data_IF_728599373879
#
_entry.id   IF_728599373879
#
_cell.length_a   1.000
_cell.length_b   1.000
_cell.length_c   1.000
_cell.angle_alpha   90.00
_cell.angle_beta   90.00
_cell.angle_gamma   90.00
#
_symmetry.space_group_name_H-M   'P 1'
#
loop_
_entity.id
_entity.type
_entity.pdbx_description
1 polymer ?
#
# COMPACT_ATOMS: atom_id res chain seq x y z
N UNK A 1 39.56 -8.07 -7.79
CA UNK A 1 38.99 -9.19 -7.18
C UNK A 1 39.84 -9.54 -5.73
N UNK A 2 38.98 -9.80 -4.96
CA UNK A 2 37.52 -9.84 -4.34
C UNK A 2 37.56 -8.72 -3.65
N UNK A 3 36.57 -7.64 -3.87
CA UNK A 3 35.88 -6.44 -2.42
C UNK A 3 35.01 -6.81 -1.84
N UNK A 4 34.48 -8.01 -1.68
CA UNK A 4 32.69 -8.17 -1.31
C UNK A 4 33.16 -9.75 -0.77
N UNK A 5 33.22 -9.20 0.73
CA UNK A 5 32.61 -10.13 1.81
C UNK A 5 32.79 -8.98 3.48
N UNK A 6 32.35 -8.15 2.92
CA UNK A 6 31.70 -7.12 4.34
C UNK A 6 30.88 -7.08 4.72
N UNK A 7 29.58 -7.86 5.16
CA UNK A 7 28.50 -7.68 5.66
C UNK A 7 28.92 -8.93 6.30
N UNK A 8 29.51 -8.81 7.04
CA UNK A 8 29.76 -9.10 8.96
C UNK A 8 27.77 -9.44 9.25
N UNK A 9 27.40 -10.52 9.12
CA UNK A 9 26.05 -11.28 9.97
C UNK A 9 25.99 -10.24 11.32
N UNK A 10 25.74 -9.14 11.43
CA UNK A 10 25.53 -8.59 12.52
C UNK A 10 24.43 -9.64 13.26
N UNK A 11 24.36 -10.30 14.77
CA UNK A 11 24.21 -10.26 15.67
C UNK A 11 22.80 -10.12 15.46
N UNK A 12 22.01 -11.75 15.14
CA UNK A 12 20.56 -11.68 15.14
C UNK A 12 19.38 -11.93 16.17
N UNK A 13 19.60 -10.92 17.33
CA UNK A 13 19.13 -10.74 18.42
C UNK A 13 17.89 -10.30 18.35
N UNK A 14 17.39 -10.61 16.98
CA UNK A 14 15.36 -9.88 16.67
C UNK A 14 14.67 -11.20 16.33
N UNK A 15 13.40 -10.83 17.01
CA UNK A 15 12.68 -12.30 16.94
C UNK A 15 11.91 -11.90 15.70
N UNK A 16 11.38 -13.31 15.00
CA UNK A 16 10.85 -13.51 14.06
C UNK A 16 9.93 -12.22 13.15
N UNK A 17 9.49 -11.35 13.84
CA UNK A 17 8.97 -10.83 13.19
C UNK A 17 9.80 -9.62 12.89
N UNK A 18 10.86 -8.98 13.42
CA UNK A 18 11.86 -8.19 13.42
C UNK A 18 12.62 -8.42 12.05
N UNK A 19 12.97 -10.21 11.91
CA UNK A 19 13.56 -10.38 10.51
C UNK A 19 12.64 -10.43 9.69
N UNK A 20 11.53 -10.24 9.50
CA UNK A 20 10.57 -10.54 8.44
C UNK A 20 10.43 -8.93 8.26
N UNK A 21 10.00 -8.16 8.89
CA UNK A 21 9.62 -6.81 8.74
C UNK A 21 11.31 -6.27 7.88
N UNK A 22 12.85 -6.27 8.52
CA UNK A 22 13.61 -6.30 7.78
C UNK A 22 13.80 -6.57 6.63
N UNK A 23 13.48 -7.74 6.34
CA UNK A 23 13.02 -8.29 4.50
C UNK A 23 12.24 -7.62 3.75
N UNK A 24 10.98 -7.40 4.69
CA UNK A 24 10.46 -6.41 3.54
C UNK A 24 10.77 -5.00 3.61
N UNK A 25 11.49 -4.28 4.54
CA UNK A 25 11.42 -2.92 4.60
C UNK A 25 12.83 -3.24 3.13
N UNK A 26 13.94 -4.15 3.12
CA UNK A 26 14.90 -4.76 2.38
C UNK A 26 14.12 -4.70 1.09
N UNK A 27 13.36 -5.43 0.77
CA UNK A 27 12.41 -5.97 -0.35
C UNK A 27 12.11 -4.39 -1.13
N UNK A 28 11.39 -3.60 -0.40
CA UNK A 28 10.84 -2.17 -0.78
C UNK A 28 11.69 -1.05 -0.56
N UNK A 29 13.06 -1.11 -0.34
CA UNK A 29 14.04 -0.36 -0.60
C UNK A 29 14.63 -0.62 -2.20
N UNK A 30 14.92 -2.18 -2.42
CA UNK A 30 15.06 -2.24 -3.51
C UNK A 30 14.21 -2.59 -4.70
N UNK A 31 12.95 -2.26 -4.28
CA UNK A 31 11.79 -2.66 -4.69
C UNK A 31 12.03 -1.17 -6.10
N UNK A 32 12.63 -1.38 -7.42
CA UNK A 32 12.54 -0.33 -8.02
C UNK A 32 11.23 -0.22 -9.04
N UNK A 33 10.99 0.33 -8.99
CA UNK A 33 9.75 0.55 -10.18
C UNK A 33 10.97 1.03 -11.58
N UNK A 34 10.82 0.45 -12.41
CA UNK A 34 11.45 1.21 -13.76
C UNK A 34 10.86 2.30 -14.19
N UNK A 35 11.04 3.40 -13.21
CA UNK A 35 10.95 4.46 -13.78
C UNK A 35 11.80 4.80 -15.07
N UNK A 36 11.28 5.27 -16.26
CA UNK A 36 12.38 5.14 -17.47
C UNK A 36 13.04 6.30 -16.94
N UNK A 37 14.02 6.15 -16.62
CA UNK A 37 15.41 7.07 -16.54
C UNK A 37 16.46 6.93 -18.03
N UNK A 38 15.61 7.86 -19.08
CA UNK A 38 16.68 8.34 -19.77
C UNK A 38 15.94 8.32 -21.58
N UNK A 39 15.07 8.26 -21.26
CA UNK A 39 14.20 8.06 -23.27
C UNK A 39 13.18 8.14 -23.47
N UNK A 40 12.69 9.08 -23.33
CA UNK A 40 10.79 9.20 -23.83
C UNK A 40 10.39 8.61 -24.91
N UNK A 41 11.12 7.78 -25.51
CA UNK A 41 10.71 7.11 -26.70
C UNK A 41 11.34 5.84 -26.69
N UNK A 42 12.12 5.45 -25.69
CA UNK A 42 12.78 3.81 -25.93
C UNK A 42 11.33 3.10 -26.12
N UNK A 43 11.99 2.08 -27.18
CA UNK A 43 10.94 0.80 -27.52
C UNK A 43 11.17 0.07 -25.79
N UNK A 44 9.96 -0.19 -25.30
CA UNK A 44 9.89 -0.59 -23.57
C UNK A 44 9.44 -2.39 -24.08
N UNK A 45 10.03 -3.15 -23.76
CA UNK A 45 9.51 -4.55 -23.46
C UNK A 45 8.72 -4.69 -22.63
N UNK A 46 7.12 -4.96 -23.24
CA UNK A 46 6.09 -5.53 -22.68
C UNK A 46 5.65 -6.44 -21.52
N UNK A 47 6.87 -7.49 -21.41
CA UNK A 47 6.52 -8.67 -20.67
C UNK A 47 7.35 -8.25 -18.95
N UNK A 48 8.13 -8.03 -18.91
CA UNK A 48 8.87 -7.69 -17.68
C UNK A 48 8.46 -6.61 -17.09
N UNK A 49 7.24 -5.66 -17.45
CA UNK A 49 6.88 -4.65 -16.63
C UNK A 49 6.04 -4.73 -15.86
N UNK A 50 4.87 -5.46 -16.22
CA UNK A 50 3.47 -6.27 -15.81
C UNK A 50 4.07 -6.69 -14.60
N UNK A 51 5.34 -7.67 -14.83
CA UNK A 51 5.65 -8.44 -13.95
C UNK A 51 5.76 -7.66 -12.40
N UNK A 52 6.21 -6.11 -12.09
CA UNK A 52 7.29 -5.40 -11.62
C UNK A 52 5.39 -4.90 -10.89
N UNK A 53 4.84 -4.47 -11.44
CA UNK A 53 3.41 -3.87 -10.70
C UNK A 53 2.47 -5.17 -10.14
N UNK A 54 2.33 -6.61 -10.87
CA UNK A 54 2.54 -7.11 -10.22
C UNK A 54 2.66 -7.77 -8.74
N UNK A 55 3.96 -7.87 -8.79
CA UNK A 55 4.64 -7.72 -7.42
C UNK A 55 4.54 -7.05 -6.17
N UNK A 56 4.16 -5.30 -6.97
CA UNK A 56 4.12 -4.47 -5.63
C UNK A 56 2.13 -4.77 -5.24
N UNK A 57 1.78 -5.20 -6.24
CA UNK A 57 0.44 -5.53 -5.56
C UNK A 57 -0.10 -6.38 -4.79
N UNK A 58 0.81 -7.75 -4.79
CA UNK A 58 0.84 -8.69 -4.11
C UNK A 58 1.68 -8.48 -2.65
N UNK A 59 2.82 -7.21 -2.84
CA UNK A 59 3.55 -7.41 -1.30
C UNK A 59 2.55 -6.40 -0.23
N UNK A 60 1.53 -5.43 -1.54
CA UNK A 60 0.45 -4.37 -0.65
C UNK A 60 -0.80 -5.37 -0.21
N UNK A 61 -0.75 -6.19 -0.50
CA UNK A 61 -1.89 -7.08 0.01
C UNK A 61 -1.36 -8.11 1.42
N UNK A 62 -0.07 -8.70 1.08
CA UNK A 62 0.39 -9.23 1.95
C UNK A 62 0.85 -8.47 3.39
N UNK A 63 1.06 -6.97 2.66
CA UNK A 63 1.51 -6.26 4.03
C UNK A 63 -0.09 -5.81 4.51
N UNK A 64 -0.87 -5.58 3.97
CA UNK A 64 -2.23 -5.34 4.66
C UNK A 64 -3.20 -6.68 5.48
N UNK A 65 -3.00 -7.79 4.85
CA UNK A 65 -3.54 -8.94 5.70
C UNK A 65 -2.09 -8.94 6.53
N UNK A 66 -0.89 -8.87 6.79
CA UNK A 66 -0.31 -8.68 7.98
C UNK A 66 -0.21 -7.88 8.69
N UNK A 67 -1.02 -6.47 8.29
CA UNK A 67 -1.78 -5.81 9.53
C UNK A 67 -3.06 -5.93 10.22
N UNK A 68 -3.97 -6.65 9.21
CA UNK A 68 -4.73 -6.98 9.84
C UNK A 68 -5.41 -7.85 10.69
N UNK A 69 -3.91 -9.02 10.82
CA UNK A 69 -4.15 -9.93 11.17
C UNK A 69 -3.27 -10.01 12.59
N UNK A 70 -2.40 -8.70 13.19
CA UNK A 70 -1.85 -8.78 14.48
C UNK A 70 -3.32 -8.52 15.44
N UNK A 71 -2.85 -9.25 16.58
CA UNK A 71 -4.21 -9.46 17.44
C UNK A 71 -3.96 -8.41 18.13
N UNK A 72 -5.27 -7.00 18.34
CA UNK A 72 -5.03 -6.35 19.57
C UNK A 72 -5.28 -6.53 20.98
N UNK A 73 -3.88 -7.38 21.18
CA UNK A 73 -4.16 -8.30 22.69
C UNK A 73 -3.80 -6.67 23.65
N UNK A 74 -5.25 -6.30 24.60
CA UNK A 74 -5.29 -5.73 25.18
C UNK A 74 -4.08 -5.33 26.57
N UNK A 75 -4.05 -6.85 26.90
CA UNK A 75 -3.12 -7.31 28.37
C UNK A 75 -1.43 -7.38 28.42
N UNK A 76 -0.92 -6.95 26.74
CA UNK A 76 0.33 -6.85 27.30
C UNK A 76 1.44 -5.49 27.24
N UNK A 77 1.11 -5.22 28.72
CA UNK A 77 1.45 -4.37 28.73
C UNK A 77 2.89 -3.73 29.43
N UNK A 78 3.74 -5.34 29.09
CA UNK A 78 4.99 -5.09 28.94
C UNK A 78 5.81 -4.97 27.79
N UNK A 79 5.14 -5.75 26.92
CA UNK A 79 5.88 -6.03 25.34
C UNK A 79 5.11 -4.97 24.13
N UNK A 80 4.68 -3.61 24.89
CA UNK A 80 3.15 -2.92 24.09
C UNK A 80 4.76 -1.83 23.32
N UNK A 81 5.62 -1.34 23.58
CA UNK A 81 6.32 -0.89 23.30
C UNK A 81 7.45 -1.46 21.77
N UNK A 82 7.61 -2.77 21.48
CA UNK A 82 8.28 -3.52 20.40
C UNK A 82 6.82 -4.02 19.40
N UNK A 83 5.98 -4.14 20.10
CA UNK A 83 4.57 -4.20 19.32
C UNK A 83 4.05 -3.39 18.69
N UNK A 84 3.90 -2.16 19.30
CA UNK A 84 3.98 -0.74 18.50
C UNK A 84 4.79 -0.25 17.58
N UNK A 85 5.75 -0.07 17.73
CA UNK A 85 7.15 -0.34 17.42
C UNK A 85 6.99 -1.40 15.58
N UNK A 86 6.68 -2.35 16.07
CA UNK A 86 5.98 -3.54 14.56
C UNK A 86 4.84 -2.37 13.68
N UNK A 87 4.16 -2.45 14.29
CA UNK A 87 2.77 -1.98 13.58
C UNK A 87 2.52 -1.08 13.16
N UNK A 88 4.15 0.37 13.77
CA UNK A 88 4.32 1.47 12.90
C UNK A 88 4.88 1.04 12.06
N UNK A 89 6.12 0.35 11.64
CA UNK A 89 7.05 -0.17 10.90
C UNK A 89 6.15 -0.87 9.80
N UNK A 90 4.88 -1.57 9.76
CA UNK A 90 4.10 -2.26 8.91
C UNK A 90 3.40 -0.85 8.14
N UNK A 91 2.55 -0.05 9.24
CA UNK A 91 1.58 0.76 8.64
C UNK A 91 2.44 1.55 7.96
N UNK A 92 3.17 2.08 8.16
CA UNK A 92 4.30 3.14 7.24
C UNK A 92 4.50 2.04 5.66
N UNK A 93 5.23 1.18 5.99
CA UNK A 93 5.28 0.44 4.92
C UNK A 93 4.22 0.15 3.67
N UNK A 94 3.37 -0.43 4.46
CA UNK A 94 1.82 -0.11 3.69
C UNK A 94 1.56 1.01 2.72
N UNK A 95 1.40 2.05 3.91
CA UNK A 95 0.95 3.59 3.71
C UNK A 95 2.31 3.67 2.04
N UNK A 96 3.52 3.55 2.47
CA UNK A 96 4.43 4.00 1.24
C UNK A 96 4.55 3.41 0.06
N UNK A 97 4.01 1.88 0.07
CA UNK A 97 3.26 0.40 -0.96
C UNK A 97 2.19 1.23 -1.57
N UNK A 98 1.18 1.31 -0.87
CA UNK A 98 -0.02 2.46 -1.77
C UNK A 98 0.52 3.74 -2.39
N UNK A 99 1.26 4.31 -2.20
CA UNK A 99 1.70 5.67 -3.00
C UNK A 99 2.75 5.40 -3.94
N UNK A 100 3.18 4.01 -3.93
CA UNK A 100 4.65 3.50 -5.24
C UNK A 100 3.26 3.09 -6.17
N UNK A 101 1.71 2.48 -5.65
CA UNK A 101 0.56 1.73 -6.83
C UNK A 101 -0.36 3.20 -7.66
N UNK A 102 -0.18 4.19 -6.53
CA UNK A 102 -0.62 5.58 -6.99
C UNK A 102 0.47 6.01 -8.46
N UNK A 103 1.53 6.00 -8.23
CA UNK A 103 2.51 6.72 -9.29
C UNK A 103 3.21 6.06 -10.38
N UNK A 104 2.72 4.62 -10.15
CA UNK A 104 3.54 3.70 -10.67
C UNK A 104 2.82 3.84 -12.31
N UNK A 105 3.64 3.79 -13.18
CA UNK A 105 3.10 3.84 -14.75
C UNK A 105 2.82 2.59 -15.11
N UNK A 106 3.21 1.19 -14.58
CA UNK A 106 3.39 0.23 -14.59
C UNK A 106 1.66 -0.98 -14.52
N UNK A 107 0.90 0.04 -14.04
CA UNK A 107 -0.13 -0.46 -13.24
C UNK A 107 -1.50 0.23 -14.41
N UNK A 108 -2.03 -0.47 -14.98
CA UNK A 108 -3.47 -0.12 -14.92
C UNK A 108 -4.20 0.66 -14.02
N UNK A 109 -5.25 1.70 -14.29
CA UNK A 109 -5.77 2.63 -13.16
C UNK A 109 -7.06 1.48 -12.67
N UNK A 110 -7.59 0.54 -13.40
CA UNK A 110 -8.37 -0.71 -12.38
C UNK A 110 -7.34 -1.81 -11.95
N UNK A 111 -6.69 -2.23 -11.81
CA UNK A 111 -5.64 -3.07 -11.01
C UNK A 111 -5.07 -1.76 -9.97
N UNK A 112 -4.90 -0.55 -9.94
CA UNK A 112 -4.33 0.09 -8.74
C UNK A 112 -5.43 0.65 -8.03
N UNK A 113 -6.79 0.75 -8.56
CA UNK A 113 -8.25 1.35 -7.72
C UNK A 113 -8.32 -0.13 -7.11
N UNK A 114 -8.57 -1.16 -7.65
CA UNK A 114 -8.72 -2.61 -6.86
C UNK A 114 -7.43 -2.55 -5.87
N UNK A 115 -6.40 -2.64 -6.25
CA UNK A 115 -5.74 -2.64 -5.30
C UNK A 115 -5.49 -1.52 -3.72
N UNK A 116 -5.70 -0.91 -4.07
CA UNK A 116 -6.14 0.41 -2.76
C UNK A 116 -6.82 -0.08 -2.33
N UNK A 117 -8.26 0.07 -2.93
CA UNK A 117 -10.01 -0.10 -2.62
C UNK A 117 -9.52 -1.75 -1.08
N UNK A 118 -9.25 -2.61 -1.75
CA UNK A 118 -8.76 -3.73 -0.70
C UNK A 118 -7.76 -3.70 0.37
N UNK A 119 -6.60 -3.31 -0.15
CA UNK A 119 -5.99 -2.53 1.23
C UNK A 119 -6.37 -1.96 2.26
N UNK A 120 -6.94 -1.02 1.51
CA UNK A 120 -7.24 0.25 2.69
C UNK A 120 -8.80 -0.44 3.43
N UNK A 121 -9.30 -1.30 2.81
CA UNK A 121 -10.62 -1.42 3.55
C UNK A 121 -10.09 -2.79 4.20
N UNK A 122 -9.45 -3.44 4.03
CA UNK A 122 -8.87 -4.39 4.68
C UNK A 122 -8.12 -4.05 5.90
N UNK A 123 -7.00 -2.93 6.17
CA UNK A 123 -6.46 -2.47 7.35
C UNK A 123 -5.89 -0.94 7.11
N UNK A 124 -6.69 -0.45 6.51
CA UNK A 124 -7.17 1.26 6.75
C UNK A 124 -6.74 1.98 7.94
N UNK A 125 -8.11 1.05 8.89
CA UNK A 125 -8.00 1.88 10.24
C UNK A 125 -6.91 1.88 11.19
N UNK A 126 -6.54 0.35 11.29
CA UNK A 126 -4.95 -0.21 11.56
C UNK A 126 -3.53 0.42 11.10
N UNK A 127 -4.22 0.68 9.98
CA UNK A 127 -3.11 1.73 9.30
C UNK A 127 -2.74 3.10 9.44
N UNK A 128 -3.71 3.74 9.88
CA UNK A 128 -4.03 5.58 10.29
C UNK A 128 -3.66 5.34 12.16
N UNK A 129 -3.90 4.11 12.50
CA UNK A 129 -3.58 4.04 14.12
C UNK A 129 -2.39 4.14 14.73
N UNK A 130 -1.74 3.04 13.65
CA UNK A 130 0.01 2.76 13.28
C UNK A 130 0.49 4.38 12.99
N UNK A 131 0.30 4.47 12.06
CA UNK A 131 0.78 5.65 11.31
C UNK A 131 0.39 6.31 10.56
N UNK A 132 -0.18 7.51 11.31
CA UNK A 132 -1.55 8.48 11.05
C UNK A 132 -0.90 9.66 10.23
N UNK A 133 0.52 10.17 10.18
CA UNK A 133 0.94 11.41 9.64
C UNK A 133 1.24 10.50 8.09
N UNK A 134 1.30 9.29 7.86
CA UNK A 134 1.91 8.57 6.78
C UNK A 134 0.58 8.78 6.09
N UNK A 135 -0.31 8.23 6.84
CA UNK A 135 -2.03 7.54 5.95
C UNK A 135 -2.27 9.32 5.60
N UNK A 136 -2.16 10.00 6.44
CA UNK A 136 -2.09 11.85 5.96
C UNK A 136 -1.88 12.31 4.28
N UNK A 137 -0.39 11.75 4.47
CA UNK A 137 0.15 12.04 3.40
C UNK A 137 -0.37 11.52 1.62
N UNK A 138 -0.45 9.73 2.51
CA UNK A 138 -1.39 9.05 1.28
C UNK A 138 -2.35 9.31 0.24
N UNK A 139 -3.37 9.91 1.83
CA UNK A 139 -4.56 10.74 1.57
C UNK A 139 -4.46 12.11 0.49
N UNK A 140 -3.42 13.26 0.53
CA UNK A 140 -3.25 14.11 -0.22
C UNK A 140 -2.60 13.24 -1.48
N UNK A 141 -2.07 12.64 -1.88
CA UNK A 141 -1.59 11.54 -3.14
C UNK A 141 -3.28 11.41 -3.71
N UNK A 142 -4.17 10.42 -2.96
CA UNK A 142 -5.40 10.37 -3.75
C UNK A 142 -6.18 11.87 -4.11
N UNK A 143 -6.07 12.46 -3.13
CA UNK A 143 -6.69 13.79 -3.81
C UNK A 143 -6.24 14.16 -4.90
N UNK A 144 -4.36 14.23 -5.05
CA UNK A 144 -3.90 14.96 -6.49
C UNK A 144 -4.67 14.09 -7.13
N UNK A 145 -4.69 12.65 -7.07
CA UNK A 145 -4.48 11.84 -8.20
C UNK A 145 -6.07 11.94 -8.46
N UNK A 146 -7.00 12.12 -7.46
CA UNK A 146 -8.89 12.23 -7.90
C UNK A 146 -8.96 13.70 -8.68
N UNK A 147 -7.96 14.65 -8.49
CA UNK A 147 -8.35 15.89 -9.15
C UNK A 147 -7.71 16.00 -10.47
N UNK A 148 -6.91 15.12 -10.87
CA UNK A 148 -5.98 15.15 -12.00
C UNK A 148 -7.17 14.59 -13.35
N UNK A 149 -7.08 15.42 -14.80
CA UNK A 149 -7.75 15.30 -15.70
C UNK A 149 -7.42 13.83 -16.32
N UNK A 150 -6.79 13.04 -16.18
CA UNK A 150 -6.56 11.49 -16.89
C UNK A 150 -6.97 10.72 -16.51
N UNK A 151 -7.92 10.61 -15.02
CA UNK A 151 -8.47 9.64 -13.77
C UNK A 151 -9.58 9.32 -15.11
N UNK A 152 -9.99 7.94 -15.36
CA UNK A 152 -11.30 7.40 -15.63
C UNK A 152 -12.06 7.66 -14.69
N UNK A 153 -13.54 7.63 -15.21
CA UNK A 153 -14.44 8.05 -14.49
C UNK A 153 -14.79 6.83 -13.41
N UNK A 154 -14.69 5.56 -13.60
CA UNK A 154 -14.78 4.65 -12.63
C UNK A 154 -13.48 4.37 -11.72
N UNK A 155 -12.08 4.81 -11.95
CA UNK A 155 -11.30 5.00 -11.18
C UNK A 155 -11.53 6.06 -10.17
N UNK A 156 -12.44 7.43 -10.68
CA UNK A 156 -12.21 8.52 -9.77
C UNK A 156 -13.59 8.46 -9.02
N UNK A 157 -14.66 7.29 -9.43
CA UNK A 157 -15.21 7.04 -7.83
C UNK A 157 -14.82 6.57 -6.79
N UNK A 158 -13.94 4.66 -7.39
CA UNK A 158 -13.63 4.51 -6.56
C UNK A 158 -12.61 5.28 -5.06
N UNK A 159 -11.46 6.40 -5.93
CA UNK A 159 -11.17 7.38 -4.80
C UNK A 159 -11.94 8.37 -4.26
N UNK A 160 -13.04 8.86 -4.76
CA UNK A 160 -13.96 9.10 -3.90
C UNK A 160 -14.15 8.46 -2.73
N UNK A 161 -14.94 6.73 -3.38
CA UNK A 161 -15.47 5.89 -1.82
C UNK A 161 -14.34 5.88 -0.90
N UNK A 162 -12.44 5.85 -1.22
CA UNK A 162 -11.45 5.78 -0.51
C UNK A 162 -11.55 7.08 0.45
N UNK A 163 -11.82 8.11 -0.21
CA UNK A 163 -11.74 9.26 0.44
C UNK A 163 -12.63 9.16 1.31
N UNK A 164 -14.00 9.18 1.13
CA UNK A 164 -15.33 8.93 1.96
C UNK A 164 -15.02 8.20 2.45
N UNK A 165 -14.71 6.94 2.98
CA UNK A 165 -14.22 5.74 3.96
C UNK A 165 -13.38 6.38 5.10
N UNK A 166 -12.18 6.98 4.65
CA UNK A 166 -11.47 7.84 5.68
C UNK A 166 -11.92 8.28 6.33
N UNK A 167 -13.05 9.47 5.80
CA UNK A 167 -13.75 10.57 6.54
C UNK A 167 -14.63 10.33 7.73
N UNK A 168 -15.42 8.95 6.84
CA UNK A 168 -16.32 8.10 8.06
C UNK A 168 -15.33 7.40 9.06
N UNK A 169 -14.11 7.27 9.24
CA UNK A 169 -13.35 6.82 10.35
C UNK A 169 -13.24 5.23 9.99
N UNK A 170 -13.38 5.04 9.15
CA UNK A 170 -12.96 4.02 8.04
C UNK A 170 -14.33 2.75 7.73
N UNK A 171 -15.64 3.36 7.87
CA UNK A 171 -16.63 2.50 8.47
C UNK A 171 -17.86 3.34 7.32
N UNK A 172 -17.88 2.66 6.01
CA UNK A 172 -19.06 3.57 5.13
C UNK A 172 -20.19 3.33 5.94
N UNK A 173 -21.52 4.26 5.82
CA UNK A 173 -23.07 4.01 6.43
C UNK A 173 -23.49 3.23 5.30
N UNK A 174 -24.74 2.69 5.68
CA UNK A 174 -25.72 1.64 4.52
C UNK A 174 -25.93 2.46 3.41
N UNK A 175 -26.10 3.92 3.18
CA UNK A 175 -26.72 4.53 2.08
C UNK A 175 -25.22 4.70 1.15
N UNK A 176 -24.08 5.25 1.91
CA UNK A 176 -22.63 5.03 0.76
C UNK A 176 -22.75 4.13 -0.02
N UNK A 177 -22.81 2.50 1.00
CA UNK A 177 -22.55 1.44 0.55
C UNK A 177 -23.41 0.89 -0.66
N UNK A 178 -25.01 1.31 -0.45
CA UNK A 178 -25.42 1.15 -1.75
C UNK A 178 -25.28 2.41 -2.84
N UNK A 179 -24.60 3.38 -2.66
CA UNK A 179 -24.63 4.16 -4.16
C UNK A 179 -23.39 4.00 -4.65
N UNK A 180 -22.23 3.35 -3.62
CA UNK A 180 -21.39 2.82 -4.67
C UNK A 180 -21.41 1.45 -5.38
N UNK A 181 -22.10 0.70 -4.86
CA UNK A 181 -22.55 -0.90 -5.15
C UNK A 181 -23.31 -0.30 -6.44
N UNK A 182 -24.61 0.34 -6.16
CA UNK A 182 -25.34 0.60 -7.22
C UNK A 182 -24.40 1.48 -8.35
N UNK A 183 -23.96 1.83 -8.31
CA UNK A 183 -23.15 2.67 -9.30
C UNK A 183 -22.07 1.70 -10.46
N UNK A 184 -21.75 1.10 -9.45
CA UNK A 184 -20.58 -0.42 -10.02
C UNK A 184 -21.38 -1.22 -10.68
N UNK A 185 -22.89 -1.61 -10.64
CA UNK A 185 -23.96 -2.71 -11.19
C UNK A 185 -23.93 -1.67 -12.44
N UNK A 186 -24.54 -0.05 -12.42
CA UNK A 186 -24.76 -0.02 -13.23
C UNK A 186 -23.05 0.38 -14.60
N UNK A 187 -22.41 0.90 -14.28
CA UNK A 187 -21.00 0.65 -14.98
C UNK A 187 -20.72 -0.93 -15.92
N UNK A 188 -21.55 -2.18 -15.36
CA UNK A 188 -21.35 -3.05 -15.77
C UNK A 188 -22.03 -3.37 -17.23
N UNK A 189 -23.25 -2.77 -17.38
CA UNK A 189 -24.27 -2.80 -18.71
C UNK A 189 -24.05 -2.00 -19.91
#
# INVERSE_FOLDING_TARGET
MAMESVELEAEVDGGFVDRLLWTCRNWFKHFDIPLPRSTFWAPVEPKTQKNAGQKLIAFVKFMATLLSDVPENPGAASMGSLHSGHIFSMAVLLCDSCRLVIISPQLDYEAKVECLRRALTTAGEAAERGAPARMAALVDCLRDAFLSSDVPEEARLTLLELLELRASGWKLSLDQQLYYTSLNDAAAD
#
